data_IF_873307430431
#
_entry.id   IF_873307430431
#
_cell.length_a   1.000
_cell.length_b   1.000
_cell.length_c   1.000
_cell.angle_alpha   90.00
_cell.angle_beta   90.00
_cell.angle_gamma   90.00
#
_symmetry.space_group_name_H-M   'P 1'
#
loop_
_entity.id
_entity.type
_entity.pdbx_description
1 polymer ?
#
# COMPACT_ATOMS: atom_id res chain seq x y z
N UNK A 1 -30.32 -28.80 36.58
CA UNK A 1 -30.85 -28.28 35.00
C UNK A 1 -29.61 -27.66 34.39
N UNK A 2 -28.91 -26.61 35.53
CA UNK A 2 -28.03 -25.22 34.54
C UNK A 2 -26.81 -26.20 34.27
N UNK A 3 -26.29 -27.02 35.02
CA UNK A 3 -25.08 -27.88 34.82
C UNK A 3 -25.04 -29.08 33.35
N UNK A 4 -26.30 -28.89 33.08
CA UNK A 4 -25.87 -30.12 31.83
C UNK A 4 -26.08 -29.34 30.80
N UNK A 5 -26.81 -28.13 30.87
CA UNK A 5 -27.09 -26.88 29.95
C UNK A 5 -25.59 -26.38 29.56
N UNK A 6 -24.88 -26.02 29.98
CA UNK A 6 -23.26 -25.85 30.37
C UNK A 6 -22.29 -26.98 29.19
N UNK A 7 -22.35 -28.31 29.87
CA UNK A 7 -21.86 -29.34 29.68
C UNK A 7 -21.84 -29.63 28.13
N UNK A 8 -23.41 -29.68 27.32
CA UNK A 8 -24.04 -29.74 26.27
C UNK A 8 -23.18 -28.50 25.00
N UNK A 9 -23.19 -26.96 25.58
CA UNK A 9 -22.86 -26.01 25.24
C UNK A 9 -21.22 -26.47 24.88
N UNK A 10 -20.38 -26.69 26.05
CA UNK A 10 -19.19 -27.35 26.11
C UNK A 10 -18.80 -28.20 24.89
N UNK A 11 -19.48 -29.13 25.30
CA UNK A 11 -19.17 -30.24 24.10
C UNK A 11 -19.94 -30.31 22.58
N UNK A 12 -20.44 -28.95 22.38
CA UNK A 12 -20.75 -28.50 21.19
C UNK A 12 -20.05 -27.98 20.71
N UNK A 13 -19.32 -26.87 21.34
CA UNK A 13 -18.16 -26.11 21.24
C UNK A 13 -16.86 -27.05 20.76
N UNK A 14 -16.75 -28.07 21.04
CA UNK A 14 -15.79 -28.34 21.38
C UNK A 14 -15.69 -29.71 20.05
N UNK A 15 -16.85 -30.46 19.91
CA UNK A 15 -17.32 -31.17 18.80
C UNK A 15 -17.51 -30.46 17.32
N UNK A 16 -17.28 -28.95 17.09
CA UNK A 16 -17.45 -28.10 16.05
C UNK A 16 -15.91 -27.54 15.69
N UNK A 17 -14.93 -28.06 16.76
CA UNK A 17 -13.66 -27.34 16.65
C UNK A 17 -12.45 -28.69 16.26
N UNK A 18 -12.92 -30.16 16.78
CA UNK A 18 -12.28 -31.26 16.22
C UNK A 18 -12.16 -31.54 15.05
N UNK A 19 -13.41 -31.64 13.92
CA UNK A 19 -13.02 -32.29 12.93
C UNK A 19 -12.23 -31.55 11.96
N UNK A 20 -11.64 -30.04 12.12
CA UNK A 20 -10.98 -29.36 11.65
C UNK A 20 -9.40 -29.72 12.02
N UNK A 21 -9.24 -30.05 13.00
CA UNK A 21 -7.83 -30.07 14.15
C UNK A 21 -7.40 -31.90 13.12
N UNK A 22 -8.00 -32.78 13.26
CA UNK A 22 -7.70 -34.02 13.07
C UNK A 22 -6.90 -34.42 11.07
N UNK A 23 -7.71 -33.61 10.69
CA UNK A 23 -7.36 -33.95 9.33
C UNK A 23 -6.33 -32.83 8.39
N UNK A 24 -5.64 -32.04 9.11
CA UNK A 24 -4.68 -31.05 8.59
C UNK A 24 -3.43 -31.82 7.97
N UNK A 25 -2.53 -32.67 9.16
CA UNK A 25 -1.38 -32.99 8.68
C UNK A 25 -1.17 -33.73 7.42
N UNK A 26 -1.94 -34.29 6.69
CA UNK A 26 -1.95 -35.00 5.69
C UNK A 26 -2.49 -34.68 4.34
N UNK A 27 -3.77 -33.36 4.47
CA UNK A 27 -4.62 -32.61 3.95
C UNK A 27 -4.34 -31.14 3.73
N UNK A 28 -2.57 -30.54 3.91
CA UNK A 28 -2.69 -29.61 3.53
C UNK A 28 -3.03 -29.60 1.93
N UNK A 29 -2.41 -30.55 0.93
CA UNK A 29 -2.44 -30.59 -0.48
C UNK A 29 -4.27 -30.31 -0.83
N UNK A 30 -4.94 -30.62 0.31
CA UNK A 30 -5.92 -30.81 -0.35
C UNK A 30 -6.79 -29.09 -0.20
N UNK A 31 -6.40 -28.28 0.95
CA UNK A 31 -6.58 -27.21 1.53
C UNK A 31 -5.55 -26.20 0.01
N UNK A 32 -4.74 -26.40 -0.35
CA UNK A 32 -4.40 -26.09 -1.53
C UNK A 32 -4.94 -26.08 -2.69
N UNK A 33 -5.69 -27.14 -2.87
CA UNK A 33 -6.61 -27.80 -4.06
C UNK A 33 -7.99 -26.95 -3.98
N UNK A 34 -8.58 -26.35 -2.59
CA UNK A 34 -9.26 -25.44 -2.83
C UNK A 34 -9.17 -24.02 -2.29
N UNK A 35 -8.49 -23.05 -2.81
CA UNK A 35 -8.01 -22.00 -2.84
C UNK A 35 -8.26 -21.60 -3.75
N UNK A 36 -8.14 -21.80 -5.28
CA UNK A 36 -8.54 -21.48 -6.40
C UNK A 36 -9.78 -21.32 -6.95
N UNK A 37 -10.75 -22.36 -5.77
CA UNK A 37 -12.36 -22.68 -5.97
C UNK A 37 -12.86 -21.11 -4.92
N UNK A 38 -12.02 -20.76 -4.22
CA UNK A 38 -12.48 -20.03 -2.98
C UNK A 38 -12.47 -18.60 -3.41
N UNK A 39 -11.47 -18.72 -4.37
CA UNK A 39 -10.78 -17.48 -4.55
C UNK A 39 -11.94 -16.88 -5.91
N UNK A 40 -12.79 -17.73 -6.59
CA UNK A 40 -13.45 -17.79 -7.19
C UNK A 40 -14.96 -17.57 -7.04
N UNK A 41 -15.16 -17.66 -5.57
CA UNK A 41 -16.89 -17.27 -5.34
C UNK A 41 -16.30 -15.80 -4.59
N UNK A 42 -17.97 -15.38 -4.01
CA UNK A 42 -17.90 -13.98 -3.42
C UNK A 42 -17.01 -13.70 -2.83
N UNK A 43 -16.80 -12.05 -2.50
CA UNK A 43 -15.88 -11.38 -1.58
C UNK A 43 -16.26 -11.89 -0.36
N UNK A 44 -17.72 -11.78 0.11
CA UNK A 44 -17.93 -12.30 1.41
C UNK A 44 -17.52 -14.25 1.68
N UNK A 45 -18.19 -14.60 1.11
CA UNK A 45 -17.55 -16.00 1.10
C UNK A 45 -16.20 -16.30 1.40
N UNK A 46 -15.19 -15.92 0.49
CA UNK A 46 -13.82 -15.72 0.61
C UNK A 46 -13.76 -15.40 1.85
N UNK A 47 -14.12 -14.05 2.43
CA UNK A 47 -13.55 -13.68 4.00
C UNK A 47 -14.10 -14.24 5.09
N UNK A 48 -15.47 -14.74 4.81
CA UNK A 48 -15.64 -15.68 6.25
C UNK A 48 -14.94 -16.88 5.62
N UNK A 49 -14.58 -17.74 4.90
CA UNK A 49 -13.70 -19.25 4.78
C UNK A 49 -12.49 -19.20 5.17
N UNK A 50 -11.85 -17.43 4.79
CA UNK A 50 -10.17 -17.59 5.02
C UNK A 50 -9.93 -16.93 6.36
N UNK A 51 -11.04 -16.81 6.66
CA UNK A 51 -10.99 -16.16 9.19
C UNK A 51 -11.00 -17.52 9.03
N UNK A 52 -11.89 -18.25 8.68
CA UNK A 52 -12.23 -19.80 9.17
C UNK A 52 -11.08 -20.65 9.22
N UNK A 53 -9.85 -21.03 8.06
CA UNK A 53 -8.93 -21.12 8.04
C UNK A 53 -7.56 -20.51 9.13
N UNK A 54 -7.66 -19.21 9.42
CA UNK A 54 -7.07 -18.08 9.76
C UNK A 54 -6.98 -18.88 11.39
N UNK A 55 -8.23 -19.11 11.97
CA UNK A 55 -8.78 -19.82 13.36
C UNK A 55 -8.32 -21.22 13.25
N UNK A 56 -8.04 -21.94 12.46
CA UNK A 56 -8.19 -23.64 13.14
C UNK A 56 -6.67 -23.83 12.71
N UNK A 57 -6.00 -23.51 11.73
CA UNK A 57 -4.36 -23.22 11.29
C UNK A 57 -3.85 -22.85 11.73
N UNK A 58 -2.17 -23.22 12.55
CA UNK A 58 -1.33 -22.58 12.76
C UNK A 58 -0.47 -21.77 11.84
N UNK A 59 0.39 -20.83 12.30
CA UNK A 59 1.09 -19.60 11.51
C UNK A 59 1.72 -20.57 10.14
N UNK A 60 2.38 -21.86 10.75
CA UNK A 60 3.49 -22.52 9.77
C UNK A 60 2.54 -23.29 8.58
N UNK A 61 1.64 -23.88 9.10
CA UNK A 61 0.66 -24.65 8.28
C UNK A 61 -0.02 -23.28 7.39
N UNK A 62 -0.14 -22.01 7.96
CA UNK A 62 -0.98 -20.90 6.52
C UNK A 62 0.31 -20.97 5.75
N UNK A 63 1.48 -20.68 6.42
CA UNK A 63 2.20 -20.29 5.29
C UNK A 63 2.53 -21.36 4.18
N UNK A 64 3.01 -22.53 4.84
CA UNK A 64 2.83 -23.67 3.60
C UNK A 64 1.53 -24.02 2.74
N UNK A 65 0.37 -24.01 3.11
CA UNK A 65 -0.77 -23.53 2.11
C UNK A 65 -0.28 -22.24 1.22
N UNK A 66 -0.23 -21.40 1.83
CA UNK A 66 -0.12 -19.85 0.95
C UNK A 66 1.34 -19.96 0.01
N UNK A 67 2.17 -20.87 0.30
CA UNK A 67 3.55 -20.53 -0.70
C UNK A 67 3.57 -21.60 -1.69
N UNK A 68 2.44 -22.56 -1.51
CA UNK A 68 2.13 -23.83 -2.72
C UNK A 68 1.50 -23.67 -3.34
N UNK A 69 0.73 -22.50 -3.52
CA UNK A 69 -0.43 -22.26 -4.52
C UNK A 69 -0.09 -22.06 -5.88
N UNK A 70 -0.42 -22.96 -6.64
CA UNK A 70 -0.53 -22.71 -8.15
C UNK A 70 -0.60 -21.81 -8.52
N UNK A 71 -0.23 -20.54 -8.52
CA UNK A 71 -0.48 -19.15 -8.77
C UNK A 71 -0.59 -18.91 -10.80
N UNK A 72 0.10 -19.77 -11.13
CA UNK A 72 0.34 -19.71 -12.40
C UNK A 72 -1.08 -20.62 -13.30
N UNK A 73 -1.25 -21.16 -13.00
CA UNK A 73 -2.55 -22.18 -13.27
C UNK A 73 -3.92 -20.77 -12.85
N UNK A 74 -4.23 -20.60 -11.51
CA UNK A 74 -5.24 -19.77 -11.16
C UNK A 74 -5.14 -18.06 -12.75
N UNK A 75 -3.49 -17.72 -12.46
CA UNK A 75 -4.01 -16.86 -12.97
C UNK A 75 -3.84 -16.93 -14.92
N UNK A 76 -3.67 -18.16 -15.61
CA UNK A 76 -4.53 -18.88 -17.09
C UNK A 76 -5.50 -19.08 -17.04
N UNK A 77 -6.49 -19.47 -15.65
CA UNK A 77 -7.82 -20.11 -15.54
C UNK A 77 -8.63 -19.21 -15.44
N UNK A 78 -8.73 -17.90 -14.59
CA UNK A 78 -9.37 -17.42 -13.77
C UNK A 78 -9.05 -15.55 -14.05
N UNK A 79 -9.11 -14.64 -12.82
CA UNK A 79 -9.06 -13.53 -12.83
C UNK A 79 -7.99 -12.67 -13.28
N UNK A 80 -7.67 -11.73 -13.87
CA UNK A 80 -6.83 -10.60 -14.53
C UNK A 80 -6.03 -10.90 -13.04
N UNK A 81 -4.48 -10.42 -12.64
CA UNK A 81 -4.14 -10.25 -11.85
C UNK A 81 -4.92 -8.95 -10.71
N UNK A 82 -5.24 -8.14 -11.23
CA UNK A 82 -5.67 -6.99 -10.55
C UNK A 82 -6.78 -7.45 -9.66
N UNK A 83 -7.84 -8.57 -10.12
CA UNK A 83 -8.87 -8.46 -9.73
C UNK A 83 -8.47 -9.32 -8.45
N UNK A 84 -7.66 -10.63 -8.99
CA UNK A 84 -7.24 -11.18 -7.70
C UNK A 84 -6.60 -10.44 -6.55
N UNK A 85 -5.47 -9.59 -6.80
CA UNK A 85 -4.93 -8.29 -6.06
C UNK A 85 -6.42 -8.00 -4.71
N UNK A 86 -7.23 -7.39 -5.35
CA UNK A 86 -8.23 -6.81 -4.96
C UNK A 86 -9.08 -7.99 -3.68
N UNK A 87 -9.47 -9.44 -4.10
CA UNK A 87 -9.68 -10.49 -3.44
C UNK A 87 -8.66 -10.48 -2.08
N UNK A 88 -7.60 -10.72 -2.45
CA UNK A 88 -6.32 -10.71 -1.56
C UNK A 88 -6.65 -9.67 -0.61
N UNK A 89 -7.22 -9.08 0.18
CA UNK A 89 -7.30 -8.15 1.11
C UNK A 89 -6.22 -8.19 2.53
N UNK A 90 -5.85 -7.72 3.18
CA UNK A 90 -4.91 -8.34 4.14
C UNK A 90 -5.23 -8.25 5.76
N UNK A 91 -6.94 -8.51 5.48
CA UNK A 91 -7.61 -8.87 6.51
C UNK A 91 -7.95 -9.55 7.60
N UNK A 92 -7.23 -10.49 7.37
CA UNK A 92 -6.52 -11.98 8.38
C UNK A 92 -5.69 -12.28 7.86
N UNK A 93 -5.09 -13.31 8.91
CA UNK A 93 -3.31 -13.35 8.78
C UNK A 93 -3.04 -14.67 7.53
N UNK A 94 -4.21 -14.83 7.25
CA UNK A 94 -4.31 -16.26 6.06
C UNK A 94 -4.31 -15.80 4.94
N UNK A 95 -4.97 -14.57 4.81
CA UNK A 95 -5.05 -13.82 3.53
C UNK A 95 -3.76 -12.96 3.23
N UNK A 96 -2.91 -12.52 4.38
CA UNK A 96 -1.87 -11.96 4.56
C UNK A 96 -1.20 -12.54 3.56
N UNK A 97 -1.06 -13.70 4.03
CA UNK A 97 0.16 -14.64 3.65
C UNK A 97 0.15 -15.15 2.00
N UNK A 98 -1.38 -15.14 1.87
CA UNK A 98 -1.86 -15.52 0.41
C UNK A 98 -1.10 -14.14 -0.18
N UNK A 99 -1.78 -12.78 0.22
CA UNK A 99 -1.36 -11.89 -0.58
C UNK A 99 -0.19 -11.74 -0.79
N UNK A 100 1.12 -11.67 0.48
CA UNK A 100 2.38 -11.96 -0.20
C UNK A 100 2.89 -13.30 -0.98
N UNK A 101 2.74 -14.28 -0.80
CA UNK A 101 2.80 -15.40 -1.62
C UNK A 101 2.23 -14.84 -3.43
N UNK A 102 1.33 -14.09 -3.57
CA UNK A 102 1.04 -13.62 -4.84
C UNK A 102 2.01 -12.58 -5.41
N UNK A 103 2.50 -11.35 -4.58
CA UNK A 103 3.11 -10.71 -4.47
C UNK A 103 4.38 -11.09 -5.34
N UNK A 104 5.35 -12.04 -4.01
CA UNK A 104 6.44 -12.96 -5.09
C UNK A 104 6.23 -14.13 -6.17
N UNK A 105 5.03 -14.11 -6.44
CA UNK A 105 4.68 -14.89 -7.66
C UNK A 105 4.67 -13.85 -8.61
N UNK A 106 4.01 -13.06 -8.52
CA UNK A 106 3.91 -11.79 -10.12
C UNK A 106 5.18 -11.26 -9.97
N UNK A 107 6.14 -10.98 -8.77
CA UNK A 107 7.36 -10.77 -9.08
C UNK A 107 8.17 -11.82 -9.84
N UNK A 108 8.41 -13.01 -9.12
CA UNK A 108 9.40 -13.94 -9.90
C UNK A 108 8.90 -14.30 -11.65
N UNK A 109 8.00 -13.78 -11.63
CA UNK A 109 7.52 -13.53 -12.97
C UNK A 109 7.20 -12.97 -13.97
N UNK A 110 7.94 -11.54 -13.76
CA UNK A 110 8.10 -10.20 -13.99
C UNK A 110 6.76 -9.73 -13.96
N UNK A 111 5.54 -10.35 -13.69
CA UNK A 111 4.05 -9.71 -14.24
C UNK A 111 3.79 -8.27 -13.41
N UNK A 112 4.80 -7.68 -12.38
CA UNK A 112 4.29 -6.68 -11.54
C UNK A 112 4.33 -5.33 -12.15
N UNK A 113 3.11 -4.71 -12.99
CA UNK A 113 2.99 -3.33 -13.66
C UNK A 113 3.07 -2.23 -12.42
N UNK A 114 2.83 -1.21 -12.54
CA UNK A 114 2.86 0.11 -12.28
C UNK A 114 1.55 0.12 -11.23
N UNK A 115 0.34 -0.50 -12.22
CA UNK A 115 -0.73 -0.54 -11.07
C UNK A 115 -0.95 -1.45 -9.81
N UNK A 116 -0.16 -2.97 -10.31
CA UNK A 116 -0.09 -3.88 -9.09
C UNK A 116 1.07 -3.44 -8.16
N UNK A 117 1.55 -2.63 -8.79
CA UNK A 117 2.32 -2.01 -7.33
C UNK A 117 2.66 -1.17 -6.70
N UNK A 118 1.44 -0.12 -6.96
CA UNK A 118 0.80 0.79 -6.31
C UNK A 118 0.17 0.73 -5.43
N UNK A 119 -0.94 -0.42 -5.99
CA UNK A 119 -1.72 -1.12 -4.85
C UNK A 119 -1.20 -2.21 -3.88
N UNK A 120 0.09 -2.90 -3.92
CA UNK A 120 0.88 -3.10 -3.10
C UNK A 120 1.95 -1.84 -2.24
N UNK A 121 1.92 -1.66 -2.20
CA UNK A 121 2.82 0.18 -1.93
C UNK A 121 1.67 0.72 -0.92
N UNK A 122 0.23 1.03 -1.49
CA UNK A 122 -0.45 1.43 -0.58
C UNK A 122 -1.34 0.51 0.47
N UNK A 123 -1.42 -0.70 -0.11
CA UNK A 123 -1.74 -1.68 1.14
C UNK A 123 -0.49 -1.84 2.37
N UNK A 124 1.02 -1.97 1.94
CA UNK A 124 1.58 -2.00 2.88
C UNK A 124 2.07 -0.69 3.66
N UNK A 125 1.73 0.41 3.40
CA UNK A 125 1.66 1.81 3.89
C UNK A 125 0.10 1.84 5.05
N UNK A 126 -1.29 1.37 4.24
CA UNK A 126 -2.14 0.79 5.49
C UNK A 126 -1.59 0.00 6.50
N UNK A 127 -1.06 -1.19 6.14
CA UNK A 127 -0.32 -1.91 7.42
C UNK A 127 0.30 -1.54 8.08
N UNK A 128 1.33 -0.51 7.84
CA UNK A 128 2.55 -0.08 8.48
C UNK A 128 1.42 1.39 9.52
N UNK A 129 0.65 1.86 9.24
CA UNK A 129 0.40 2.82 9.87
C UNK A 129 -1.49 2.29 10.91
N UNK A 130 -1.81 1.23 10.28
CA UNK A 130 -3.25 0.82 10.75
C UNK A 130 -2.92 -0.48 11.49
N UNK A 131 -2.18 -1.48 10.94
CA UNK A 131 -1.81 -2.28 12.04
C UNK A 131 -0.33 -2.91 12.22
N UNK A 132 0.37 -2.33 13.11
CA UNK A 132 2.02 -2.24 12.99
C UNK A 132 1.87 -3.40 13.86
N UNK A 133 1.33 -4.19 14.39
CA UNK A 133 1.49 -5.46 15.18
C UNK A 133 1.33 -6.25 14.05
N UNK A 134 0.86 -6.40 12.73
CA UNK A 134 1.18 -7.66 11.66
C UNK A 134 2.48 -7.47 10.72
N UNK A 135 3.13 -6.16 11.03
CA UNK A 135 4.47 -5.92 10.52
C UNK A 135 5.37 -6.80 11.16
N UNK A 136 5.63 -7.73 10.15
CA UNK A 136 7.07 -8.77 10.15
C UNK A 136 7.98 -8.26 9.16
N UNK A 137 9.15 -9.57 8.95
CA UNK A 137 10.42 -9.51 8.52
C UNK A 137 9.46 -9.62 6.69
N UNK A 138 8.98 -10.21 6.70
CA UNK A 138 8.27 -10.62 5.36
C UNK A 138 7.85 -9.65 4.53
N UNK A 139 6.61 -8.84 5.50
CA UNK A 139 6.58 -7.28 4.79
C UNK A 139 7.45 -6.19 4.37
N UNK A 140 8.19 -6.13 5.60
CA UNK A 140 9.80 -5.51 5.26
C UNK A 140 10.44 -5.89 4.50
N UNK A 141 10.48 -7.42 3.68
CA UNK A 141 11.78 -7.69 2.44
C UNK A 141 10.22 -7.18 1.09
N UNK A 142 9.34 -7.36 1.34
CA UNK A 142 8.60 -6.68 0.32
C UNK A 142 8.41 -5.66 0.22
N UNK A 143 8.58 -4.42 1.28
CA UNK A 143 8.65 -3.37 0.91
C UNK A 143 9.98 -2.98 0.58
N UNK A 144 11.03 -3.48 0.74
CA UNK A 144 12.58 -3.32 0.37
C UNK A 144 12.78 -3.62 -1.53
N UNK A 145 11.85 -4.67 -1.86
CA UNK A 145 11.76 -5.16 -3.20
C UNK A 145 10.47 -3.97 -4.06
N UNK A 146 10.16 -3.35 -3.48
CA UNK A 146 9.54 -2.08 -4.24
C UNK A 146 10.37 -0.69 -5.11
N UNK A 147 10.00 -0.49 -6.10
CA UNK A 147 10.67 1.05 -6.56
C UNK A 147 11.14 1.58 -5.69
N UNK A 148 12.22 2.24 -5.78
CA UNK A 148 12.44 3.74 -4.42
C UNK A 148 11.64 4.77 -4.43
N UNK A 149 10.72 5.47 -5.08
CA UNK A 149 9.69 5.86 -5.16
C UNK A 149 8.59 5.62 -4.55
N UNK A 150 8.33 4.45 -4.80
CA UNK A 150 6.80 3.93 -3.84
C UNK A 150 7.42 3.32 -2.40
N UNK A 151 8.73 2.98 -2.53
CA UNK A 151 9.23 2.84 -1.06
C UNK A 151 9.29 3.77 -0.07
N UNK A 152 10.11 4.98 -0.61
CA UNK A 152 9.76 6.21 0.61
C UNK A 152 8.23 6.59 0.79
N UNK A 153 7.29 6.62 -0.40
CA UNK A 153 5.86 6.94 -0.27
C UNK A 153 4.89 5.73 1.01
N UNK A 154 6.00 4.83 0.86
CA UNK A 154 5.36 3.89 2.19
C UNK A 154 6.04 4.24 3.25
N UNK A 155 7.26 4.46 3.52
CA UNK A 155 8.01 4.62 4.68
C UNK A 155 8.00 6.13 5.55
N UNK A 156 7.43 7.03 4.94
CA UNK A 156 7.20 8.00 5.50
C UNK A 156 6.12 9.32 4.51
N UNK A 157 5.14 10.13 6.01
CA UNK A 157 3.98 10.73 5.62
C UNK A 157 5.17 12.49 4.89
N UNK A 158 6.27 12.45 5.45
CA UNK A 158 6.92 13.49 5.76
C UNK A 158 7.77 14.02 4.48
N UNK A 159 7.40 14.77 3.56
CA UNK A 159 8.02 14.80 1.94
C UNK A 159 8.95 16.28 2.06
N UNK A 160 10.29 16.50 1.60
CA UNK A 160 9.93 17.64 1.06
C UNK A 160 10.37 17.32 -0.28
N UNK A 161 9.81 18.71 -1.39
CA UNK A 161 10.09 18.32 -2.63
C UNK A 161 10.91 19.03 -3.06
N UNK A 162 11.88 18.44 -3.96
CA UNK A 162 13.25 18.92 -4.59
C UNK A 162 13.00 19.24 -6.27
N UNK A 163 13.08 20.24 -6.20
CA UNK A 163 12.97 20.41 -8.19
C UNK A 163 14.48 19.45 -8.72
N UNK A 164 14.60 18.70 -9.62
CA UNK A 164 15.41 17.52 -10.16
C UNK A 164 16.10 18.34 -10.29
N UNK A 165 16.11 19.64 -11.59
CA UNK A 165 17.21 20.40 -12.22
C UNK A 165 18.13 21.42 -11.05
N UNK A 166 16.93 22.01 -10.40
CA UNK A 166 17.49 23.52 -10.17
C UNK A 166 17.83 23.95 -8.60
N UNK A 167 17.59 22.22 -8.06
CA UNK A 167 18.07 21.50 -6.91
C UNK A 167 17.50 22.99 -5.42
N UNK A 168 16.10 23.48 -6.17
CA UNK A 168 15.16 24.23 -5.36
C UNK A 168 14.24 23.25 -4.40
N UNK A 169 13.84 23.31 -3.29
CA UNK A 169 12.34 22.99 -2.63
C UNK A 169 12.05 24.04 -2.81
N UNK A 170 11.03 23.36 -2.74
CA UNK A 170 9.21 24.00 -2.64
C UNK A 170 8.17 24.20 -1.56
N UNK A 171 7.99 25.26 -1.33
CA UNK A 171 7.85 25.41 0.28
C UNK A 171 6.10 26.10 -0.11
N UNK A 172 5.08 26.63 1.12
CA UNK A 172 4.04 27.51 0.95
C UNK A 172 3.98 28.35 -0.12
N UNK A 173 2.87 28.82 -0.87
CA UNK A 173 2.64 29.84 -1.84
C UNK A 173 3.55 29.96 -3.33
N UNK A 174 4.16 28.19 -3.20
CA UNK A 174 4.88 28.22 -4.53
C UNK A 174 6.24 28.55 -4.61
N UNK A 175 7.05 29.01 -3.24
CA UNK A 175 8.02 29.47 -3.38
C UNK A 175 9.23 28.37 -3.55
N UNK A 176 10.06 28.99 -3.60
CA UNK A 176 11.71 28.27 -3.82
C UNK A 176 12.50 28.64 -2.83
N UNK A 177 13.44 27.46 -2.52
CA UNK A 177 14.26 27.50 -1.08
C UNK A 177 15.53 27.22 -1.66
N UNK A 178 16.54 27.23 -1.46
CA UNK A 178 17.91 26.73 -1.32
C UNK A 178 17.80 25.66 -0.07
N UNK A 179 17.67 24.02 -0.37
CA UNK A 179 17.52 23.35 1.02
C UNK A 179 15.95 23.60 1.55
N UNK A 180 15.79 22.79 2.27
CA UNK A 180 14.95 23.05 2.76
C UNK A 180 15.02 22.83 4.15
N UNK A 181 14.97 24.25 4.44
CA UNK A 181 15.73 25.17 5.67
C UNK A 181 14.32 25.75 6.46
N UNK A 182 13.02 25.43 6.17
CA UNK A 182 12.11 25.88 6.72
C UNK A 182 11.35 24.51 7.03
N UNK A 183 10.56 24.80 8.14
CA UNK A 183 9.34 23.85 8.32
C UNK A 183 8.46 23.75 6.55
N UNK A 184 8.17 25.03 5.98
CA UNK A 184 7.29 25.83 5.20
C UNK A 184 8.17 24.48 3.95
N UNK A 185 8.68 23.46 4.14
CA UNK A 185 9.41 23.04 2.83
C UNK A 185 8.18 21.35 3.19
N UNK A 186 8.22 21.28 4.92
CA UNK A 186 7.65 20.09 4.58
C UNK A 186 6.29 19.86 4.13
N UNK A 187 5.82 18.83 3.31
CA UNK A 187 4.72 18.45 2.98
C UNK A 187 3.96 17.37 3.36
N UNK A 188 3.07 17.27 4.20
CA UNK A 188 2.44 15.53 4.62
C UNK A 188 1.53 15.36 3.76
N UNK A 189 1.78 14.07 3.44
CA UNK A 189 1.01 13.06 2.57
C UNK A 189 -0.27 12.58 3.26
N UNK A 190 -1.19 13.34 2.51
CA UNK A 190 -2.64 12.93 2.80
C UNK A 190 -3.33 11.64 2.34
N UNK A 191 -3.84 10.47 2.15
CA UNK A 191 -3.85 9.11 1.41
C UNK A 191 -5.54 9.67 1.11
N UNK A 192 -5.78 10.14 -0.50
CA UNK A 192 -6.81 10.22 -1.66
C UNK A 192 -7.09 9.09 -2.02
N UNK A 193 -8.46 8.47 -1.52
CA UNK A 193 -8.31 7.09 -2.27
C UNK A 193 -8.78 6.81 -3.44
N UNK A 194 -8.73 7.91 -4.38
CA UNK A 194 -9.06 7.95 -6.01
C UNK A 194 -8.02 7.34 -6.31
N UNK A 195 -7.65 6.46 -7.65
CA UNK A 195 -7.19 5.92 -8.70
C UNK A 195 -5.69 6.24 -8.25
N UNK A 196 -4.85 6.01 -6.91
CA UNK A 196 -3.43 6.33 -6.74
C UNK A 196 -2.66 7.52 -6.46
N UNK A 197 -3.99 8.69 -6.29
CA UNK A 197 -3.43 9.39 -6.36
C UNK A 197 -3.40 9.89 -4.83
N UNK A 198 -2.12 10.98 -4.15
CA UNK A 198 -1.84 11.07 -3.18
C UNK A 198 -1.75 12.83 -3.13
N UNK A 199 -3.08 13.54 -2.21
CA UNK A 199 -2.73 14.70 -1.55
C UNK A 199 -1.25 15.20 -0.80
N UNK A 200 -0.13 16.19 -1.47
CA UNK A 200 0.70 16.67 -0.35
C UNK A 200 -0.06 18.07 -0.10
N UNK A 201 0.06 18.07 1.50
CA UNK A 201 -0.30 19.13 2.15
C UNK A 201 0.82 20.18 2.43
N UNK A 202 1.04 21.26 2.47
CA UNK A 202 1.85 22.52 3.14
C UNK A 202 1.38 22.19 4.58
N UNK A 203 2.67 21.97 5.69
CA UNK A 203 2.29 22.06 6.94
C UNK A 203 2.34 23.53 6.91
N UNK A 204 3.08 24.50 6.51
CA UNK A 204 2.48 25.89 7.11
C UNK A 204 1.04 26.68 6.37
N UNK A 205 0.71 25.92 5.55
CA UNK A 205 -0.46 26.86 4.90
C UNK A 205 -1.60 25.81 4.19
N UNK A 206 -2.22 25.00 4.80
CA UNK A 206 -3.21 23.55 4.62
C UNK A 206 -3.77 23.97 3.22
N UNK A 207 -3.95 25.71 2.59
CA UNK A 207 -4.39 25.73 1.13
C UNK A 207 -3.97 25.46 0.29
N UNK A 208 -2.02 25.46 0.34
CA UNK A 208 -0.89 25.17 -0.53
C UNK A 208 -0.85 23.65 -0.53
N UNK A 209 -1.37 23.21 -1.84
CA UNK A 209 -1.66 21.86 -1.80
C UNK A 209 -1.11 20.94 -3.00
N UNK A 210 -0.34 19.89 -3.46
CA UNK A 210 -0.26 19.46 -4.54
C UNK A 210 -0.90 17.80 -4.95
N UNK A 211 -0.95 17.29 -6.16
CA UNK A 211 -1.27 15.97 -6.11
C UNK A 211 -0.39 15.39 -6.86
N UNK A 212 -0.06 13.83 -6.67
CA UNK A 212 0.85 13.47 -7.29
C UNK A 212 0.64 11.72 -6.94
N UNK A 213 0.72 11.08 -8.29
CA UNK A 213 0.29 9.61 -8.54
C UNK A 213 1.38 8.85 -8.17
N UNK A 214 0.74 7.15 -7.55
CA UNK A 214 1.59 6.49 -7.08
C UNK A 214 2.10 5.80 -8.19
N UNK A 215 1.12 5.81 -8.92
CA UNK A 215 1.97 5.10 -10.72
C UNK A 215 3.22 5.57 -11.50
N UNK A 216 4.06 6.06 -11.19
CA UNK A 216 5.12 6.82 -11.60
C UNK A 216 5.94 5.67 -10.73
N UNK A 217 6.45 5.28 -11.98
CA UNK A 217 7.92 4.02 -11.58
C UNK A 217 8.91 4.62 -11.79
N UNK A 218 9.20 5.98 -12.34
CA UNK A 218 10.59 7.00 -12.29
C UNK A 218 10.60 7.61 -10.81
N UNK A 219 12.20 7.83 -11.11
CA UNK A 219 12.96 8.85 -9.82
C UNK A 219 12.38 10.16 -9.66
N UNK A 220 11.14 10.35 -10.42
CA UNK A 220 11.06 12.01 -10.16
C UNK A 220 9.20 11.78 -10.64
N UNK A 221 8.47 12.52 -9.96
CA UNK A 221 7.04 13.01 -9.90
C UNK A 221 6.95 14.35 -10.65
N UNK A 222 5.71 14.24 -10.97
CA UNK A 222 5.30 15.44 -11.22
C UNK A 222 3.92 16.08 -9.75
N UNK A 223 3.96 17.66 -9.73
CA UNK A 223 3.39 18.31 -8.74
C UNK A 223 2.02 18.60 -9.55
N UNK A 224 0.92 18.05 -9.36
CA UNK A 224 -0.37 18.15 -10.34
C UNK A 224 -1.46 19.34 -9.00
N UNK A 225 -2.17 19.97 -10.16
CA UNK A 225 -2.85 21.18 -9.18
C UNK A 225 -4.38 20.22 -9.32
N UNK A 226 -4.53 19.12 -9.36
CA UNK A 226 -6.00 18.05 -9.35
C UNK A 226 -5.46 16.62 -9.75
N UNK A 227 -6.10 15.73 -9.00
CA UNK A 227 -5.73 14.36 -9.04
C UNK A 227 -6.46 13.62 -10.55
N UNK A 228 -5.83 14.45 -11.68
CA UNK A 228 -6.05 13.91 -12.80
C UNK A 228 -4.91 14.35 -13.86
N UNK A 229 -4.71 13.75 -15.05
CA UNK A 229 -3.77 13.93 -16.04
C UNK A 229 -3.86 14.84 -16.32
N UNK A 230 -4.59 16.15 -16.53
CA UNK A 230 -5.25 17.07 -17.64
C UNK A 230 -5.04 18.65 -16.45
N UNK A 231 -4.46 18.17 -15.66
CA UNK A 231 -4.65 19.03 -14.37
C UNK A 231 -3.01 20.14 -14.58
N UNK A 232 -2.90 20.97 -14.08
CA UNK A 232 -1.87 21.57 -14.73
C UNK A 232 -0.78 21.39 -13.54
N UNK A 233 0.78 20.69 -13.93
CA UNK A 233 1.66 20.45 -13.62
C UNK A 233 2.41 21.98 -12.89
N UNK A 234 3.25 21.90 -12.12
CA UNK A 234 3.89 22.75 -11.77
C UNK A 234 5.35 22.89 -11.99
N UNK A 235 5.97 23.33 -12.25
CA UNK A 235 7.48 24.00 -13.01
C UNK A 235 8.33 25.01 -12.82
N UNK A 236 9.59 24.61 -12.66
CA UNK A 236 10.40 25.70 -12.32
C UNK A 236 11.47 25.68 -13.77
N UNK A 237 11.76 27.11 -14.64
CA UNK A 237 12.97 27.33 -14.79
C UNK A 237 13.58 28.47 -14.71
N UNK A 238 14.83 28.37 -14.77
CA UNK A 238 15.79 29.80 -14.03
C UNK A 238 15.07 30.36 -13.02
N UNK A 239 14.70 29.28 -12.15
CA UNK A 239 15.06 29.92 -10.27
C UNK A 239 13.15 30.54 -10.53
N UNK A 240 12.13 30.56 -11.55
CA UNK A 240 10.88 31.01 -11.71
C UNK A 240 9.68 29.88 -12.10
N UNK A 241 8.83 30.03 -11.12
CA UNK A 241 7.47 28.91 -11.07
C UNK A 241 6.56 29.25 -11.85
N UNK A 242 5.82 28.20 -12.49
CA UNK A 242 4.90 28.25 -13.71
C UNK A 242 4.28 27.29 -13.81
N UNK A 243 3.18 27.29 -14.38
CA UNK A 243 2.10 26.26 -13.96
C UNK A 243 1.81 25.59 -16.19
N UNK A 244 2.23 24.63 -16.00
CA UNK A 244 1.99 23.86 -17.58
C UNK A 244 0.70 23.28 -16.90
N UNK A 245 0.30 23.41 -18.42
CA UNK A 245 -0.65 22.22 -19.05
C UNK A 245 -0.48 20.84 -19.22
N UNK A 246 -0.24 19.80 -18.54
CA UNK A 246 -0.07 18.41 -18.82
C UNK A 246 -0.82 17.76 -19.96
N UNK A 247 -0.46 18.03 -21.28
CA UNK A 247 -1.38 17.77 -22.07
C UNK A 247 -0.98 16.50 -22.76
N UNK A 248 0.60 16.17 -22.66
CA UNK A 248 0.65 14.77 -22.90
C UNK A 248 2.28 14.25 -22.07
N UNK A 249 2.77 13.01 -22.27
CA UNK A 249 3.38 11.98 -21.20
C UNK A 249 4.88 12.54 -20.94
N UNK A 250 5.40 13.88 -21.74
CA UNK A 250 6.89 13.84 -21.55
C UNK A 250 6.44 15.43 -21.05
N UNK A 251 6.14 15.97 -20.24
CA UNK A 251 6.53 16.97 -19.06
C UNK A 251 7.79 17.07 -19.44
N UNK A 252 7.86 18.72 -19.72
CA UNK A 252 9.46 19.27 -19.58
C UNK A 252 10.57 18.46 -18.05
N UNK A 253 11.46 18.67 -18.32
CA UNK A 253 12.53 18.34 -17.21
C UNK A 253 12.09 19.58 -15.99
N UNK A 254 11.84 20.27 -16.48
CA UNK A 254 11.32 21.32 -15.58
C UNK A 254 10.11 21.71 -14.75
N UNK A 255 9.39 20.28 -14.16
CA UNK A 255 8.14 19.85 -13.68
C UNK A 255 8.57 18.43 -12.79
N UNK A 256 9.87 18.07 -13.26
CA UNK A 256 9.92 17.13 -12.32
C UNK A 256 10.68 16.96 -10.94
N UNK A 257 10.08 16.64 -9.84
CA UNK A 257 10.21 16.56 -8.25
C UNK A 257 11.29 15.39 -8.23
N UNK A 258 11.80 15.58 -7.07
CA UNK A 258 12.50 14.43 -6.62
C UNK A 258 11.82 14.67 -4.97
N UNK A 259 11.24 13.44 -4.83
CA UNK A 259 10.43 13.38 -3.06
C UNK A 259 11.64 12.99 -2.00
N UNK A 260 12.16 13.60 -1.44
CA UNK A 260 12.66 13.51 -0.45
C UNK A 260 12.04 13.10 1.14
N UNK A 261 12.63 12.31 1.73
CA UNK A 261 11.98 12.09 3.50
C UNK A 261 12.71 13.10 4.63
N UNK A 262 11.49 13.47 4.84
CA UNK A 262 11.91 14.85 5.82
C UNK A 262 11.17 14.86 7.02
N UNK A 263 11.08 13.48 7.52
CA UNK A 263 10.85 13.18 8.61
C UNK A 263 11.08 13.74 10.23
N UNK A 264 12.62 13.72 9.85
CA UNK A 264 13.69 14.21 10.86
C UNK A 264 13.98 15.61 10.80
N UNK A 265 13.32 16.43 9.69
CA UNK A 265 12.93 17.90 10.11
C UNK A 265 12.51 18.60 11.10
N UNK A 266 12.85 19.17 12.16
CA UNK A 266 12.33 19.55 13.02
C UNK A 266 11.44 21.07 12.96
N UNK A 267 10.10 20.66 13.11
CA UNK A 267 9.19 20.71 13.05
C UNK A 267 8.87 21.90 14.00
N UNK A 268 9.59 23.11 13.58
CA UNK A 268 9.04 24.46 14.84
C UNK A 268 7.67 24.98 15.03
N UNK A 269 7.39 24.40 15.92
CA UNK A 269 5.79 24.67 15.84
C UNK A 269 5.86 26.45 16.48
N UNK A 270 5.42 27.06 15.11
CA UNK A 270 6.14 28.46 15.38
C UNK A 270 4.30 29.07 15.90
N UNK A 271 4.48 29.22 17.33
CA UNK A 271 3.33 30.23 18.30
C UNK A 271 1.94 29.70 17.87
N UNK A 272 1.48 28.88 17.68
CA UNK A 272 -0.42 28.87 17.93
C UNK A 272 -0.34 29.09 19.24
N UNK A 273 0.65 29.53 20.05
CA UNK A 273 0.37 30.45 21.71
C UNK A 273 -0.41 31.86 21.04
N UNK A 274 -1.37 31.70 19.89
CA UNK A 274 -1.91 33.03 19.89
C UNK A 274 -3.45 32.82 20.32
N UNK A 275 -3.11 32.66 21.91
CA UNK A 275 -4.54 33.22 22.67
C UNK A 275 -4.50 35.25 22.70
#
# INVERSE_FOLDING_TARGET
MVVYIALIILLCLSSLLNPVQTVIKDDIHVLIGLVPTQLNASPLDFDKWSKDISLSLNEEQQQRVAWNIPWSDILETQKAPQDLQSHLNTGNPFKLKLWMSFHWHLRRFRLLNEILLSNFARELRNLKSNHPEQWNNDLQNMLQSLPRPLRLLVKTRRLCLEHKKELFYITAGNQLELGANSNCSIWEVEEENKYHWLRLVNVCEDKSHFFITMLSQGASHVLFTAPNNVAKAFCVLKSMTYFEKSVNTDTESNCHWQLNDCKFLPMILSANNKN
#
